data_IF_275478307136
#
_entry.id   IF_275478307136
#
_cell.length_a   1.000
_cell.length_b   1.000
_cell.length_c   1.000
_cell.angle_alpha   90.00
_cell.angle_beta   90.00
_cell.angle_gamma   90.00
#
_symmetry.space_group_name_H-M   'P 1'
#
loop_
_entity.id
_entity.type
_entity.pdbx_description
1 polymer ?
#
# COMPACT_ATOMS: atom_id res chain seq x y z
N UNK A 1 3.82 -7.06 -15.52
CA UNK A 1 2.89 -6.38 -14.76
C UNK A 1 1.75 -5.12 -15.59
N UNK A 2 1.44 -5.43 -16.94
CA UNK A 2 0.88 -4.63 -17.56
C UNK A 2 -1.23 -5.14 -17.33
N UNK A 3 -1.93 -6.25 -17.27
CA UNK A 3 -2.29 -6.47 -17.31
C UNK A 3 -3.33 -6.20 -15.99
N UNK A 4 -2.76 -6.20 -14.84
CA UNK A 4 -3.48 -4.95 -13.44
C UNK A 4 -3.77 -3.70 -14.06
N UNK A 5 -2.34 -3.08 -14.54
CA UNK A 5 -2.97 -1.48 -14.44
C UNK A 5 -3.71 -1.22 -15.74
N UNK A 6 -4.30 -2.17 -16.59
CA UNK A 6 -5.11 -1.50 -17.41
C UNK A 6 -6.89 -2.11 -16.80
N UNK A 7 -7.20 -2.64 -15.57
CA UNK A 7 -8.37 -2.30 -14.89
C UNK A 7 -8.31 -1.95 -14.14
N UNK A 8 -9.65 -0.98 -14.05
CA UNK A 8 -10.64 0.18 -13.04
C UNK A 8 -10.41 -0.57 -12.15
N UNK A 9 -10.57 -2.23 -11.45
CA UNK A 9 -10.75 -2.95 -10.48
C UNK A 9 -10.18 -3.99 -10.33
N UNK A 10 -9.19 -4.38 -9.71
CA UNK A 10 -9.19 -5.81 -8.88
C UNK A 10 -9.96 -6.28 -7.68
N UNK A 11 -10.66 -7.70 -8.02
CA UNK A 11 -11.38 -7.85 -6.26
C UNK A 11 -10.94 -9.41 -5.87
N UNK A 12 -10.64 -9.42 -4.85
CA UNK A 12 -9.75 -10.50 -4.09
C UNK A 12 -10.54 -10.88 -2.88
N UNK A 13 -11.16 -11.84 -3.33
CA UNK A 13 -12.47 -12.99 -2.63
C UNK A 13 -12.28 -13.87 -2.64
N UNK A 14 -11.27 -14.11 -1.71
CA UNK A 14 -10.18 -15.29 -0.92
C UNK A 14 -10.81 -15.65 0.43
N UNK A 15 -10.89 -17.19 0.77
CA UNK A 15 -11.60 -17.16 1.54
C UNK A 15 -10.59 -17.96 2.95
N UNK A 16 -9.04 -18.00 2.51
CA UNK A 16 -8.36 -18.27 3.28
C UNK A 16 -6.76 -18.04 2.76
N UNK A 17 -6.62 -16.65 2.70
CA UNK A 17 -5.71 -15.91 2.39
C UNK A 17 -4.96 -14.64 3.34
N UNK A 18 -4.23 -14.90 4.15
CA UNK A 18 -3.71 -14.05 5.44
C UNK A 18 -2.63 -12.68 4.99
N UNK A 19 -1.85 -13.12 3.90
CA UNK A 19 -1.13 -11.96 3.08
C UNK A 19 -1.29 -12.59 1.96
N UNK A 20 -1.29 -11.70 0.97
CA UNK A 20 -1.69 -12.00 -0.59
C UNK A 20 -0.34 -11.14 -1.30
N UNK A 21 0.60 -12.14 -1.88
CA UNK A 21 1.47 -11.00 -2.51
C UNK A 21 0.94 -10.59 -4.01
N UNK A 22 -0.26 -10.99 -4.56
CA UNK A 22 -0.97 -10.83 -5.50
C UNK A 22 -2.07 -9.70 -5.42
N UNK A 23 -1.98 -9.37 -3.99
CA UNK A 23 -2.96 -8.37 -3.72
C UNK A 23 -1.81 -6.84 -3.32
N UNK A 24 -0.57 -7.01 -3.08
CA UNK A 24 0.67 -6.36 -3.02
C UNK A 24 0.96 -5.74 -4.31
N UNK A 25 0.82 -7.09 -5.24
CA UNK A 25 1.35 -6.58 -6.79
C UNK A 25 0.44 -5.49 -7.41
N UNK A 26 -1.16 -5.96 -7.34
CA UNK A 26 -1.94 -5.32 -7.80
C UNK A 26 -2.24 -3.62 -7.37
N UNK A 27 -1.36 -3.28 -5.95
CA UNK A 27 -1.59 -2.30 -5.35
C UNK A 27 -0.52 -1.48 -5.36
N UNK A 28 0.54 -2.27 -6.36
CA UNK A 28 1.45 -1.85 -7.06
C UNK A 28 1.42 -0.92 -8.74
N UNK A 29 0.44 -1.51 -8.89
CA UNK A 29 0.31 -1.17 -10.46
C UNK A 29 -0.84 -0.02 -10.62
N UNK A 30 -1.26 0.57 -9.86
CA UNK A 30 -2.57 1.72 -10.18
C UNK A 30 -3.53 1.20 -9.93
N UNK A 31 -3.94 -0.40 -9.84
CA UNK A 31 -5.17 -0.55 -9.32
C UNK A 31 -5.83 -0.64 -8.72
N UNK A 32 -7.05 -0.14 -8.99
CA UNK A 32 -8.20 -0.14 -7.18
C UNK A 32 -8.80 -1.64 -6.57
N UNK A 33 -7.74 -1.60 -5.96
CA UNK A 33 -7.68 -2.89 -5.04
C UNK A 33 -9.41 -3.29 -4.34
N UNK A 34 -10.07 -4.09 -4.08
CA UNK A 34 -11.43 -4.29 -3.51
C UNK A 34 -11.31 -5.71 -2.97
N UNK A 35 -11.73 -6.16 -1.92
CA UNK A 35 -12.09 -7.95 -1.48
C UNK A 35 -12.48 -7.75 -0.49
N UNK A 36 -12.65 -8.97 0.17
CA UNK A 36 -13.39 -9.88 1.65
C UNK A 36 -12.85 -9.04 3.00
N UNK A 37 -13.87 -8.99 3.63
CA UNK A 37 -13.18 -8.28 4.80
C UNK A 37 -12.97 -9.99 5.49
N UNK A 38 -11.83 -10.26 5.75
CA UNK A 38 -11.18 -11.53 6.23
C UNK A 38 -10.57 -11.07 6.65
N UNK A 39 -9.64 -11.64 7.94
CA UNK A 39 -8.45 -11.43 8.65
C UNK A 39 -7.17 -12.16 7.85
N UNK A 40 -6.34 -10.79 7.99
CA UNK A 40 -5.21 -10.70 6.73
C UNK A 40 -5.36 -9.62 5.38
N UNK A 41 -6.40 -10.16 4.08
CA UNK A 41 -6.73 -9.26 3.52
C UNK A 41 -7.48 -8.09 3.22
N UNK A 42 -8.44 -8.30 4.80
CA UNK A 42 -9.56 -7.33 4.86
C UNK A 42 -8.98 -6.31 5.67
N UNK A 43 -7.93 -6.39 6.77
CA UNK A 43 -7.05 -5.67 7.61
C UNK A 43 -6.21 -4.77 6.60
N UNK A 44 -5.73 -5.59 5.54
CA UNK A 44 -4.70 -4.56 4.70
C UNK A 44 -5.44 -3.68 3.83
N UNK A 45 -6.10 -4.10 3.16
CA UNK A 45 -7.49 -3.33 2.28
C UNK A 45 -7.80 -2.13 3.27
N UNK A 46 -8.07 -2.31 4.76
CA UNK A 46 -8.96 -1.31 5.23
C UNK A 46 -7.45 -0.26 5.71
N UNK A 47 -6.24 -0.75 6.28
CA UNK A 47 -5.05 0.06 6.39
C UNK A 47 -5.14 0.52 5.02
N UNK A 48 -5.15 0.22 3.74
CA UNK A 48 -4.39 1.09 2.87
C UNK A 48 -6.13 2.02 2.22
N UNK A 49 -6.97 2.22 3.34
CA UNK A 49 -7.95 3.08 2.65
C UNK A 49 -8.79 2.71 1.50
N UNK A 50 -8.55 1.03 1.18
CA UNK A 50 -9.44 0.86 0.23
C UNK A 50 -10.78 -0.66 0.38
N UNK A 51 -11.54 -0.52 -0.56
CA UNK A 51 -12.94 -1.38 0.16
C UNK A 51 -12.82 -2.41 0.33
N UNK A 52 -13.12 -2.85 1.53
CA UNK A 52 -13.28 -4.41 2.02
C UNK A 52 -14.52 -4.52 2.36
N UNK A 53 -15.38 -6.12 2.03
CA UNK A 53 -16.99 -6.09 2.42
C UNK A 53 -17.12 -7.45 3.03
N UNK A 54 -17.75 -7.51 4.01
CA UNK A 54 -18.39 -8.92 4.15
C UNK A 54 -18.84 -10.27 3.33
N UNK A 55 -19.68 -9.50 2.23
CA UNK A 55 -20.38 -10.32 1.37
C UNK A 55 -20.38 -9.81 0.15
N UNK A 56 -20.26 -10.52 -0.88
CA UNK A 56 -20.42 -9.67 -2.12
C UNK A 56 -21.01 -8.96 -2.43
N UNK A 57 -22.61 -8.52 -1.98
CA UNK A 57 -23.12 -7.80 -2.56
C UNK A 57 -23.37 -6.31 -1.51
N UNK A 58 -22.75 -6.30 -0.82
CA UNK A 58 -21.65 -5.10 -0.54
C UNK A 58 -20.26 -4.66 -1.08
N UNK A 59 -19.49 -5.47 -1.42
CA UNK A 59 -18.77 -5.29 -2.36
C UNK A 59 -19.31 -4.33 -3.41
N UNK A 60 -20.03 -5.25 -4.26
CA UNK A 60 -20.87 -4.84 -5.48
C UNK A 60 -21.49 -3.21 -5.28
N UNK A 61 -22.06 -2.98 -4.81
CA UNK A 61 -22.27 -1.69 -4.04
C UNK A 61 -21.41 -0.90 -3.65
N UNK A 62 -20.32 -1.48 -3.24
CA UNK A 62 -19.17 -0.14 -3.17
C UNK A 62 -18.19 -0.13 -4.30
N UNK A 63 -18.29 -0.86 -4.99
CA UNK A 63 -17.78 -0.70 -6.71
C UNK A 63 -18.33 0.19 -7.30
N UNK A 64 -19.67 -0.28 -7.41
CA UNK A 64 -20.57 0.89 -8.36
C UNK A 64 -20.73 2.17 -7.88
N UNK A 65 -20.60 2.44 -6.05
CA UNK A 65 -20.50 4.16 -5.90
C UNK A 65 -19.30 4.59 -6.46
N UNK A 66 -18.12 3.52 -6.00
CA UNK A 66 -16.66 4.20 -6.67
C UNK A 66 -16.87 4.73 -7.75
N UNK A 67 -17.60 3.80 -8.69
CA UNK A 67 -17.35 3.96 -10.27
C UNK A 67 -18.21 5.18 -10.78
N UNK A 68 -19.42 5.32 -10.33
CA UNK A 68 -20.40 6.63 -10.11
C UNK A 68 -19.74 8.13 -9.77
N UNK A 69 -18.88 8.18 -8.32
CA UNK A 69 -18.16 8.86 -8.24
C UNK A 69 -16.59 9.64 -8.07
N UNK A 70 -16.70 10.17 -9.37
CA UNK A 70 -15.38 10.59 -9.27
C UNK A 70 -14.40 10.92 -8.09
N UNK A 71 -14.77 11.92 -7.36
CA UNK A 71 -14.73 12.30 -5.83
C UNK A 71 -13.89 11.27 -5.05
N UNK A 72 -14.56 10.20 -4.75
CA UNK A 72 -14.48 9.01 -4.31
C UNK A 72 -13.35 8.04 -4.48
N UNK A 73 -13.31 8.13 -6.07
CA UNK A 73 -12.44 7.18 -6.39
C UNK A 73 -11.12 8.03 -6.18
N UNK A 74 -10.88 9.21 -6.76
CA UNK A 74 -10.04 9.82 -6.70
C UNK A 74 -9.02 9.57 -5.42
N UNK A 75 -10.22 9.57 -4.04
CA UNK A 75 -9.77 9.94 -2.54
C UNK A 75 -9.02 8.41 -2.39
N UNK A 76 -9.57 7.28 -2.79
CA UNK A 76 -9.42 5.98 -2.51
C UNK A 76 -8.05 5.45 -3.54
N UNK A 77 -7.53 6.22 -4.12
CA UNK A 77 -6.64 6.03 -5.22
C UNK A 77 -5.39 6.97 -4.11
N UNK A 78 -5.69 7.66 -3.76
CA UNK A 78 -4.69 8.58 -2.74
C UNK A 78 -4.83 7.77 -1.50
N UNK A 79 -5.44 7.42 -0.76
CA UNK A 79 -5.14 6.27 -0.34
C UNK A 79 -4.29 5.60 0.01
N UNK A 80 -4.51 4.76 -1.40
CA UNK A 80 -4.14 3.31 -1.72
C UNK A 80 -2.16 3.75 -1.88
N UNK A 81 -1.88 4.86 -2.88
CA UNK A 81 -0.84 4.98 -2.77
C UNK A 81 0.20 5.44 -1.80
N UNK A 82 -0.35 5.98 -0.73
CA UNK A 82 -0.24 6.59 0.79
C UNK A 82 0.70 5.04 1.40
N UNK A 83 0.04 4.44 1.10
CA UNK A 83 0.17 3.07 1.88
C UNK A 83 1.09 1.72 0.73
N UNK A 84 1.03 2.05 -0.39
CA UNK A 84 2.05 1.65 -1.45
C UNK A 84 3.51 2.28 -1.19
N UNK A 85 3.66 3.54 -0.82
CA UNK A 85 4.68 3.63 -0.62
C UNK A 85 5.53 3.71 0.72
N UNK A 86 4.41 3.56 1.87
CA UNK A 86 5.03 3.17 2.97
C UNK A 86 5.54 1.89 3.28
N UNK A 87 4.69 0.70 2.44
CA UNK A 87 5.32 -0.46 2.54
C UNK A 87 5.72 -0.90 1.10
N UNK A 88 6.15 -0.46 0.56
CA UNK A 88 6.71 -0.55 -0.55
C UNK A 88 8.17 -1.17 0.41
N UNK A 89 9.02 -1.83 -1.01
CA UNK A 89 10.27 -3.29 -0.31
C UNK A 89 11.32 -1.76 -0.53
N UNK A 90 11.44 -1.08 -1.08
CA UNK A 90 12.26 0.19 -0.61
C UNK A 90 12.34 0.67 0.82
N UNK A 91 11.07 1.04 1.34
CA UNK A 91 11.02 1.93 2.44
C UNK A 91 11.09 0.61 3.60
N UNK A 92 10.31 -0.51 3.52
CA UNK A 92 10.53 -1.71 4.36
C UNK A 92 12.50 -2.24 4.15
N UNK A 93 13.15 -2.12 3.32
CA UNK A 93 14.65 -2.85 3.14
C UNK A 93 15.44 -1.25 4.03
N UNK A 94 14.96 -0.10 3.83
CA UNK A 94 15.79 1.26 4.28
C UNK A 94 15.35 1.14 6.09
N UNK A 95 13.85 0.52 6.50
CA UNK A 95 13.54 0.33 8.07
C UNK A 95 15.08 -0.78 8.63
N UNK A 96 14.62 -1.94 7.74
CA UNK A 96 15.31 -3.51 8.08
C UNK A 96 17.08 -2.71 8.23
N UNK A 97 17.24 -2.14 7.44
CA UNK A 97 19.05 -1.42 7.78
C UNK A 97 19.34 -0.67 9.00
N UNK A 98 18.21 0.67 9.12
CA UNK A 98 18.32 1.28 10.05
C UNK A 98 18.64 0.28 11.43
N UNK A 99 16.97 -0.71 11.70
CA UNK A 99 16.86 -2.09 12.48
C UNK A 99 18.48 -2.44 12.95
N UNK A 100 18.96 -2.86 11.67
CA UNK A 100 20.57 -3.24 11.98
C UNK A 100 21.45 -3.27 12.62
N UNK A 101 21.58 -1.59 12.00
CA UNK A 101 23.27 -0.64 12.44
C UNK A 101 22.41 -0.51 14.25
N UNK A 102 21.37 0.17 14.09
CA UNK A 102 21.45 0.26 16.05
C UNK A 102 21.43 -0.91 16.80
N UNK A 103 20.78 -2.23 16.04
CA UNK A 103 21.28 -3.56 16.96
C UNK A 103 22.56 -3.86 17.23
N UNK A 104 23.47 -3.70 15.56
CA UNK A 104 24.91 -3.94 15.83
C UNK A 104 25.93 -2.82 16.90
N UNK A 105 25.18 -1.23 17.22
CA UNK A 105 25.61 -0.78 17.80
C UNK A 105 25.59 -0.24 19.13
N UNK A 106 24.66 -1.41 19.24
CA UNK A 106 23.79 -1.29 20.59
C UNK A 106 22.59 -0.30 20.94
N UNK A 107 22.25 0.98 20.18
CA UNK A 107 21.43 2.23 20.55
C UNK A 107 20.30 1.22 20.54
N UNK A 108 19.77 2.31 20.90
CA UNK A 108 17.85 2.46 21.06
C UNK A 108 17.42 2.38 20.01
N UNK A 109 16.47 1.08 19.60
CA UNK A 109 15.65 0.81 18.97
C UNK A 109 14.62 1.86 17.81
N UNK A 110 15.02 1.83 16.81
CA UNK A 110 13.71 3.30 16.05
C UNK A 110 12.75 2.96 16.35
N UNK A 111 11.54 4.00 16.45
CA UNK A 111 10.21 3.38 16.10
C UNK A 111 10.10 2.96 14.99
N UNK A 112 9.42 2.34 14.76
CA UNK A 112 8.86 1.40 13.28
C UNK A 112 7.51 1.30 13.07
N UNK A 113 6.57 2.00 11.92
CA UNK A 113 5.69 1.73 11.77
C UNK A 113 4.42 2.43 12.97
N UNK A 114 4.65 2.76 13.53
CA UNK A 114 3.69 2.97 15.30
C UNK A 114 3.45 4.46 15.57
N UNK A 115 2.26 4.76 14.91
CA UNK A 115 1.10 5.68 15.78
C UNK A 115 1.44 7.33 15.28
N UNK A 116 2.35 7.64 14.87
CA UNK A 116 2.35 8.99 14.32
C UNK A 116 2.33 8.64 12.77
N UNK A 117 0.99 9.94 12.00
CA UNK A 117 1.13 9.48 10.84
C UNK A 117 2.16 10.07 10.05
N UNK A 118 3.30 10.45 10.27
CA UNK A 118 4.48 10.46 9.67
C UNK A 118 5.73 10.02 10.02
N UNK A 119 5.48 8.29 10.72
CA UNK A 119 7.05 7.26 10.75
C UNK A 119 7.28 7.30 9.02
N UNK A 120 8.68 7.82 9.20
CA UNK A 120 9.45 7.51 8.00
C UNK A 120 9.12 7.07 6.47
N UNK A 121 8.66 8.60 5.85
CA UNK A 121 8.19 8.40 4.50
C UNK A 121 9.31 8.78 3.41
N UNK A 122 10.06 8.04 3.34
CA UNK A 122 11.24 7.86 2.57
C UNK A 122 11.23 8.82 0.77
N UNK A 123 10.12 9.22 0.79
CA UNK A 123 9.61 9.84 -0.53
C UNK A 123 9.01 9.28 -1.17
N UNK A 124 8.52 9.89 -2.40
CA UNK A 124 7.70 9.07 -3.74
C UNK A 124 8.11 7.96 -4.23
N UNK A 125 7.56 7.57 -4.70
CA UNK A 125 8.63 6.19 -5.18
C UNK A 125 8.13 5.72 -6.26
N UNK A 126 7.13 6.23 -6.95
CA UNK A 126 6.53 6.50 -8.00
C UNK A 126 5.19 7.42 -8.23
N UNK A 127 4.97 7.95 -9.28
CA UNK A 127 3.56 8.74 -9.64
C UNK A 127 2.96 7.47 -10.30
N UNK A 128 1.71 7.14 -8.92
CA UNK A 128 0.56 5.96 -10.37
C UNK A 128 0.56 6.35 -11.62
N UNK A 129 0.78 7.11 -12.30
CA UNK A 129 0.44 7.77 -13.52
C UNK A 129 1.24 7.02 -14.59
N UNK A 130 2.47 6.30 -14.44
CA UNK A 130 3.53 5.58 -15.62
C UNK A 130 4.77 5.06 -15.04
N UNK A 131 4.64 3.71 -15.30
CA UNK A 131 6.21 3.16 -15.66
C UNK A 131 7.11 2.69 -14.65
N UNK A 132 6.93 2.80 -13.36
CA UNK A 132 7.72 2.15 -12.49
C UNK A 132 8.48 3.12 -11.41
N UNK A 133 9.53 2.47 -11.48
CA UNK A 133 10.42 3.19 -10.03
C UNK A 133 11.11 4.45 -10.32
N UNK A 134 10.57 5.70 -10.52
CA UNK A 134 11.90 6.70 -10.44
C UNK A 134 12.08 7.11 -9.25
N UNK A 135 13.10 6.34 -8.87
CA UNK A 135 13.68 6.70 -7.64
C UNK A 135 14.16 8.19 -7.76
N UNK A 136 12.90 8.62 -6.94
CA UNK A 136 12.95 10.15 -6.43
C UNK A 136 14.37 10.71 -5.55
N UNK A 137 15.43 11.28 -6.12
CA UNK A 137 16.49 10.91 -5.59
C UNK A 137 16.39 12.48 -4.54
N UNK A 138 15.94 12.16 -3.41
CA UNK A 138 16.68 12.88 -1.96
C UNK A 138 17.09 12.05 -1.53
N UNK A 139 18.60 12.05 -1.77
CA UNK A 139 19.60 11.95 -0.79
C UNK A 139 19.41 12.25 0.60
N UNK A 140 18.72 11.35 1.43
CA UNK A 140 18.93 12.40 2.67
C UNK A 140 20.89 11.51 3.29
N UNK A 141 21.41 12.38 3.01
CA UNK A 141 22.77 12.04 3.10
C UNK A 141 22.83 11.68 4.62
N UNK A 142 22.54 10.89 5.25
CA UNK A 142 23.56 10.22 6.33
C UNK A 142 24.72 10.92 6.78
N UNK A 143 24.83 11.32 7.64
CA UNK A 143 26.54 12.20 7.53
C UNK A 143 27.07 10.57 8.25
N UNK A 144 28.08 10.48 7.56
CA UNK A 144 29.21 9.96 7.80
C UNK A 144 29.90 10.52 9.43
#
# INVERSE_FOLDING_TARGET
>A
PLAYGALDFAVFWCNNATQSGRMAHAQGTSTMVVGRDWEGVGETLKLAGLPAAKNFGDLAKSIADIAAEPGLRQEIHRQGQKYTQKFSFYSQAQKHLMLAEAVKNQEKLPPLDRSVEDDFYMGKISNWDSRGFEESRKIYRFHS
#
